data_IF_472946707435
#
_entry.id   IF_472946707435
#
_cell.length_a   1.000
_cell.length_b   1.000
_cell.length_c   1.000
_cell.angle_alpha   90.00
_cell.angle_beta   90.00
_cell.angle_gamma   90.00
#
_symmetry.space_group_name_H-M   'P 1'
#
loop_
_entity.id
_entity.type
_entity.pdbx_description
1 polymer ?
#
# COMPACT_ATOMS: atom_id res chain seq x y z
N UNK A 1 -5.62 -13.31 12.22
CA UNK A 1 -6.71 -12.56 12.56
C UNK A 1 -5.83 -11.08 13.55
N UNK A 2 -6.27 -9.72 12.75
CA UNK A 2 -5.74 -8.38 13.36
C UNK A 2 -6.89 -8.08 14.36
N UNK A 3 -6.55 -8.31 16.06
CA UNK A 3 -7.35 -7.95 16.72
C UNK A 3 -7.94 -6.38 16.48
N UNK A 4 -8.59 -6.28 16.49
CA UNK A 4 -9.17 -4.58 16.14
C UNK A 4 -9.70 -4.55 17.56
N UNK A 5 -9.39 -5.50 18.79
CA UNK A 5 -10.62 -5.29 19.83
C UNK A 5 -9.93 -4.41 20.86
N UNK A 6 -9.07 -3.18 20.59
CA UNK A 6 -9.48 -1.68 21.41
C UNK A 6 -9.84 -0.67 20.64
N UNK A 7 -10.28 -0.61 19.45
CA UNK A 7 -10.82 0.59 18.69
C UNK A 7 -12.64 1.09 19.61
N UNK A 8 -12.51 2.23 19.75
CA UNK A 8 -13.85 2.60 19.97
C UNK A 8 -14.90 2.41 19.44
N UNK A 9 -16.64 1.77 19.63
CA UNK A 9 -17.29 1.50 18.67
C UNK A 9 -17.20 2.27 17.31
N UNK A 10 -17.50 3.79 17.42
CA UNK A 10 -17.59 4.64 16.89
C UNK A 10 -15.96 4.82 15.89
N UNK A 11 -15.07 4.51 15.98
CA UNK A 11 -14.05 4.24 15.27
C UNK A 11 -13.71 2.79 14.12
N UNK A 12 -14.87 1.94 14.77
CA UNK A 12 -15.24 0.69 13.96
C UNK A 12 -16.06 1.09 12.96
N UNK A 13 -17.06 1.57 13.32
CA UNK A 13 -18.12 1.88 13.03
C UNK A 13 -17.77 3.09 11.29
N UNK A 14 -17.00 3.95 11.69
CA UNK A 14 -16.27 4.73 10.48
C UNK A 14 -15.28 4.00 9.80
N UNK A 15 -14.52 2.99 10.54
CA UNK A 15 -13.57 2.05 9.76
C UNK A 15 -14.61 1.61 8.22
N UNK A 16 -15.47 0.55 8.78
CA UNK A 16 -16.43 -0.07 8.14
C UNK A 16 -16.80 0.86 6.70
N UNK A 17 -17.39 1.76 7.45
CA UNK A 17 -18.15 3.06 6.32
C UNK A 17 -16.79 3.25 5.55
N UNK A 18 -15.99 3.48 6.20
CA UNK A 18 -14.91 3.67 4.63
C UNK A 18 -14.39 2.79 3.36
N UNK A 19 -14.44 1.69 4.58
CA UNK A 19 -14.18 0.60 3.41
C UNK A 19 -15.13 0.24 2.29
N UNK A 20 -16.74 0.36 2.83
CA UNK A 20 -17.67 0.17 2.06
C UNK A 20 -17.46 0.79 1.48
N UNK A 21 -17.33 2.27 1.17
CA UNK A 21 -16.96 3.53 -0.05
C UNK A 21 -15.91 3.14 -0.33
N UNK A 22 -14.56 2.64 -0.14
CA UNK A 22 -13.35 2.36 -0.81
C UNK A 22 -13.45 1.21 -1.93
N UNK A 23 -14.82 0.21 -1.21
CA UNK A 23 -14.67 -0.99 -2.14
C UNK A 23 -16.21 -0.61 -3.18
N UNK A 24 -16.93 0.69 -3.10
CA UNK A 24 -18.09 1.42 -4.45
C UNK A 24 -17.10 1.80 -5.07
N UNK A 25 -15.73 2.04 -5.33
CA UNK A 25 -14.94 3.30 -6.28
C UNK A 25 -13.97 1.88 -6.63
N UNK A 26 -13.56 1.19 -6.27
CA UNK A 26 -12.65 0.04 -6.35
C UNK A 26 -13.04 -0.62 -7.76
N UNK A 27 -12.30 -0.89 -8.88
CA UNK A 27 -12.36 -1.21 -10.12
C UNK A 27 -12.57 -2.63 -10.26
N UNK A 28 -11.88 -2.81 -8.74
CA UNK A 28 -11.60 -4.57 -8.59
C UNK A 28 -10.29 -5.18 -9.37
N UNK A 29 -9.43 -3.88 -10.09
CA UNK A 29 -8.28 -4.25 -10.41
C UNK A 29 -7.01 -4.42 -9.22
N UNK A 30 -6.42 -5.43 -9.20
CA UNK A 30 -5.10 -5.11 -8.52
C UNK A 30 -3.87 -5.35 -9.20
N UNK A 31 -2.86 -5.26 -9.06
CA UNK A 31 -1.50 -4.94 -9.81
C UNK A 31 -0.46 -5.30 -8.76
N UNK A 32 0.67 -5.70 -8.62
CA UNK A 32 1.81 -5.70 -7.84
C UNK A 32 2.86 -6.51 -8.03
N UNK A 33 3.90 -5.64 -7.98
CA UNK A 33 6.00 -6.61 -8.06
C UNK A 33 6.12 -6.07 -6.98
N UNK A 34 7.18 -6.89 -6.22
CA UNK A 34 8.02 -7.22 -5.30
C UNK A 34 8.88 -8.17 -5.80
N UNK A 35 10.76 -7.40 -5.33
CA UNK A 35 11.25 -8.15 -5.55
C UNK A 35 12.23 -9.20 -4.27
N UNK A 36 12.99 -9.57 -4.15
CA UNK A 36 13.50 -10.33 -3.25
C UNK A 36 13.94 -10.04 -2.17
N UNK A 37 14.25 -8.23 -1.71
CA UNK A 37 14.60 -7.09 -0.92
C UNK A 37 13.32 -7.02 -0.09
N UNK A 38 11.94 -6.99 -0.40
CA UNK A 38 10.67 -7.14 -0.20
C UNK A 38 10.30 -5.51 -0.60
N UNK A 39 10.91 -4.96 -1.88
CA UNK A 39 10.52 -3.85 -2.40
C UNK A 39 9.96 -3.88 -3.38
N UNK A 40 8.89 -3.16 -3.53
CA UNK A 40 7.86 -3.26 -4.35
C UNK A 40 6.67 -2.22 -4.40
N UNK A 41 5.96 -2.26 -5.34
CA UNK A 41 4.46 -1.51 -5.45
C UNK A 41 2.80 -2.94 -5.24
N UNK A 42 2.28 -2.04 -4.93
CA UNK A 42 0.82 -2.40 -5.12
C UNK A 42 0.14 -1.17 -5.56
N UNK A 43 -0.59 -1.76 -6.98
CA UNK A 43 -1.71 -0.65 -7.55
C UNK A 43 -3.52 -1.03 -7.42
N UNK A 44 -3.95 -0.35 -6.87
CA UNK A 44 -5.40 -0.73 -6.62
C UNK A 44 -6.28 0.15 -7.58
N UNK A 45 -6.97 -0.18 -8.56
CA UNK A 45 -7.73 0.63 -9.64
C UNK A 45 -8.81 0.96 -9.00
N UNK A 46 -9.07 2.04 -9.38
CA UNK A 46 -10.44 2.72 -8.83
C UNK A 46 -11.40 3.29 -9.98
N UNK A 47 -12.24 3.47 -10.13
CA UNK A 47 -13.34 3.66 -11.37
C UNK A 47 -13.16 5.33 -11.37
N UNK A 48 -13.07 5.90 -9.87
CA UNK A 48 -13.13 7.29 -9.75
C UNK A 48 -12.13 7.84 -9.21
N UNK A 49 -10.86 8.38 -9.78
CA UNK A 49 -10.01 8.74 -8.99
C UNK A 49 -9.83 10.53 -8.53
N UNK A 50 -11.22 11.12 -8.60
CA UNK A 50 -11.25 12.22 -8.40
C UNK A 50 -12.30 11.93 -6.57
N UNK A 51 -12.43 10.92 -6.81
CA UNK A 51 -13.74 10.48 -5.53
C UNK A 51 -12.83 9.50 -4.43
N UNK A 52 -11.31 9.50 -5.18
CA UNK A 52 -9.98 8.45 -4.41
C UNK A 52 -9.63 9.87 -3.92
N UNK A 53 -9.60 10.77 -4.12
CA UNK A 53 -8.67 11.72 -3.87
C UNK A 53 -9.42 12.57 -3.00
N UNK A 54 -10.81 12.51 -3.28
CA UNK A 54 -11.43 13.71 -1.90
C UNK A 54 -11.72 12.91 -0.86
N UNK A 55 -11.66 11.17 -1.06
CA UNK A 55 -11.58 10.11 0.23
C UNK A 55 -10.56 10.43 0.99
N UNK A 56 -9.25 10.35 0.71
CA UNK A 56 -8.14 10.06 0.89
C UNK A 56 -7.21 11.81 1.68
N UNK A 57 -7.90 12.90 1.34
CA UNK A 57 -7.84 13.73 1.76
C UNK A 57 -9.29 14.38 2.71
N UNK A 58 -9.88 13.69 2.78
CA UNK A 58 -10.99 13.80 4.33
C UNK A 58 -10.43 13.75 5.44
N UNK A 59 -11.07 14.67 6.72
CA UNK A 59 -10.82 14.70 7.70
C UNK A 59 -11.08 13.10 8.19
N UNK A 60 -11.92 12.40 8.26
CA UNK A 60 -12.33 11.25 8.42
C UNK A 60 -11.67 10.00 8.27
N UNK A 61 -10.69 10.02 6.97
CA UNK A 61 -9.53 9.52 6.48
C UNK A 61 -7.99 9.30 7.54
N UNK A 62 -8.13 10.69 7.18
CA UNK A 62 -7.14 11.63 8.09
C UNK A 62 -7.32 11.14 9.13
N UNK A 63 -7.72 11.07 10.49
CA UNK A 63 -8.23 10.49 11.78
C UNK A 63 -8.36 9.27 11.49
N UNK A 64 -8.90 8.04 10.76
CA UNK A 64 -8.78 6.53 11.06
C UNK A 64 -7.36 6.09 10.50
N UNK A 65 -6.58 6.58 9.70
CA UNK A 65 -5.39 6.49 9.52
C UNK A 65 -4.52 6.95 10.59
N UNK A 66 -4.25 7.81 11.20
CA UNK A 66 -3.65 8.54 12.83
C UNK A 66 -4.32 7.24 13.70
N UNK A 67 -5.07 7.57 13.82
CA UNK A 67 -5.84 6.83 14.91
C UNK A 67 -5.63 4.67 14.93
N UNK A 68 -4.82 4.27 13.71
CA UNK A 68 -4.57 2.79 13.41
C UNK A 68 -3.22 2.51 14.31
N UNK A 69 -3.47 1.78 15.15
CA UNK A 69 -2.45 1.05 16.06
C UNK A 69 -2.54 -0.41 15.93
N UNK A 70 -1.43 -1.17 15.81
CA UNK A 70 -1.66 -2.14 15.44
C UNK A 70 -1.45 -3.17 16.94
N UNK A 71 -2.59 -4.01 17.18
CA UNK A 71 -2.36 -4.64 18.37
C UNK A 71 -1.93 -5.37 19.01
N UNK A 72 -0.74 -5.50 18.40
CA UNK A 72 0.72 -6.74 18.65
C UNK A 72 1.54 -5.56 19.58
N UNK A 73 2.14 -6.16 20.89
CA UNK A 73 2.74 -5.55 21.70
C UNK A 73 3.96 -5.13 21.61
N UNK A 74 4.60 -6.31 20.40
CA UNK A 74 6.22 -5.85 19.77
C UNK A 74 6.23 -5.27 18.67
N UNK A 75 4.45 -4.45 18.03
CA UNK A 75 5.03 -3.66 16.73
C UNK A 75 4.06 -2.37 17.34
N UNK A 76 5.14 -1.81 16.35
CA UNK A 76 5.02 0.03 16.64
C UNK A 76 4.44 0.33 15.09
N UNK A 77 3.48 1.14 14.69
CA UNK A 77 2.64 1.51 13.69
C UNK A 77 3.12 3.20 13.64
N UNK A 78 3.89 3.76 12.99
CA UNK A 78 3.87 5.48 12.57
C UNK A 78 3.48 5.50 11.43
N UNK A 79 1.82 6.55 11.66
CA UNK A 79 1.81 7.01 9.99
C UNK A 79 1.90 9.00 10.12
N UNK A 80 2.77 9.20 8.82
CA UNK A 80 3.13 10.50 8.43
C UNK A 80 1.98 10.79 6.89
N UNK A 81 1.13 11.72 7.81
CA UNK A 81 0.26 12.01 6.55
C UNK A 81 0.59 13.38 5.62
N UNK A 82 0.56 13.20 4.50
CA UNK A 82 0.99 13.97 3.38
C UNK A 82 2.93 14.22 3.82
N UNK A 83 3.16 13.07 4.03
CA UNK A 83 5.04 13.23 4.25
C UNK A 83 5.85 14.06 3.11
N UNK A 84 5.49 13.87 2.06
CA UNK A 84 5.80 14.33 0.91
C UNK A 84 4.77 15.06 -0.15
N UNK A 85 4.97 15.99 -1.29
CA UNK A 85 4.53 15.47 -2.32
C UNK A 85 5.37 15.73 -3.43
N UNK A 86 5.05 14.84 -4.79
CA UNK A 86 5.07 14.19 -6.24
C UNK A 86 4.70 14.25 -7.32
N UNK A 87 4.70 15.13 -8.17
CA UNK A 87 3.72 15.28 -9.06
C UNK A 87 2.34 15.58 -9.06
N UNK A 88 2.10 16.34 -7.65
CA UNK A 88 0.78 16.97 -7.52
C UNK A 88 -0.17 15.48 -6.22
N UNK A 89 0.44 14.82 -6.24
CA UNK A 89 0.51 13.48 -5.44
C UNK A 89 0.78 13.53 -4.12
N UNK A 90 -0.09 13.45 -3.30
CA UNK A 90 0.02 13.80 -2.00
C UNK A 90 0.27 12.47 -1.49
N UNK A 91 1.47 12.30 -0.92
CA UNK A 91 2.17 10.84 -0.04
C UNK A 91 2.33 10.96 1.42
N UNK A 92 1.49 9.90 1.98
CA UNK A 92 1.61 9.39 3.08
C UNK A 92 2.54 8.34 3.51
N UNK A 93 3.17 8.26 4.50
CA UNK A 93 4.16 7.33 4.76
C UNK A 93 3.63 6.86 6.21
N UNK A 94 3.46 5.26 6.62
CA UNK A 94 3.61 4.39 7.36
C UNK A 94 5.00 3.43 7.73
N UNK A 95 5.31 4.17 8.52
CA UNK A 95 6.41 3.13 9.36
C UNK A 95 6.25 2.29 10.25
N UNK A 96 6.06 0.89 9.82
CA UNK A 96 6.58 -0.53 11.00
C UNK A 96 7.45 -0.40 11.63
N UNK A 97 7.39 -0.71 12.99
CA UNK A 97 8.61 -1.36 13.87
C UNK A 97 8.69 -2.30 14.84
N UNK A 98 9.28 -3.28 14.97
CA UNK A 98 9.42 -4.54 15.66
C UNK A 98 10.20 -5.06 15.75
N UNK A 99 10.35 -6.69 16.41
CA UNK A 99 11.45 -7.11 16.14
C UNK A 99 11.76 -7.90 14.74
N UNK A 100 13.18 -7.67 14.63
CA UNK A 100 13.64 -8.41 12.85
C UNK A 100 12.69 -10.22 13.02
N UNK A 101 12.73 -9.87 11.66
CA UNK A 101 11.69 -10.88 11.05
C UNK A 101 12.21 -11.50 9.20
N UNK A 102 11.73 -12.00 8.76
CA UNK A 102 11.99 -12.50 7.48
C UNK A 102 11.64 -11.39 6.40
N UNK A 103 10.27 -10.21 6.99
CA UNK A 103 9.88 -9.40 6.24
C UNK A 103 10.38 -8.31 6.93
N UNK A 104 10.93 -7.92 7.91
CA UNK A 104 11.88 -6.58 8.28
C UNK A 104 12.62 -7.12 8.50
N UNK A 105 14.20 -7.36 8.43
CA UNK A 105 15.28 -7.76 8.05
C UNK A 105 16.21 -7.16 9.70
N UNK A 106 15.75 -5.33 9.27
CA UNK A 106 16.31 -4.62 10.38
C UNK A 106 15.26 -3.99 11.42
N UNK A 107 14.09 -5.18 11.76
CA UNK A 107 13.10 -4.64 12.61
C UNK A 107 12.03 -3.53 12.27
N UNK A 108 12.48 -2.89 11.23
CA UNK A 108 11.74 -2.08 9.94
C UNK A 108 10.82 -1.95 8.74
N UNK A 109 10.08 -1.81 8.39
CA UNK A 109 9.26 -1.38 7.22
C UNK A 109 8.18 0.23 7.14
N UNK A 110 9.10 0.36 5.94
CA UNK A 110 8.20 1.92 5.60
C UNK A 110 7.38 1.26 3.95
N UNK A 111 5.89 1.83 4.46
CA UNK A 111 5.27 1.78 3.10
C UNK A 111 4.91 3.20 3.45
N UNK A 112 4.78 3.62 1.61
CA UNK A 112 4.19 4.74 1.35
C UNK A 112 2.73 5.44 0.48
N UNK A 113 2.10 5.44 0.51
CA UNK A 113 0.67 5.84 0.21
C UNK A 113 0.02 6.90 -0.75
N UNK A 114 -0.35 6.72 -2.04
CA UNK A 114 -0.76 8.14 -2.95
C UNK A 114 -1.56 7.22 -3.70
N UNK A 115 -2.80 8.60 -3.97
CA UNK A 115 -3.61 8.61 -5.30
C UNK A 115 -3.17 9.65 -5.97
N UNK A 116 -3.10 8.43 -7.52
CA UNK A 116 -2.57 9.16 -9.00
C UNK A 116 -3.65 8.63 -10.00
N UNK A 117 -3.68 9.52 -10.81
CA UNK A 117 -5.06 9.30 -11.62
C UNK A 117 -6.02 8.11 -10.82
N UNK A 118 -6.15 7.15 -11.72
CA UNK A 118 -7.61 6.51 -11.16
C UNK A 118 -6.65 5.05 -10.30
N UNK A 119 -5.54 5.32 -9.39
CA UNK A 119 -5.15 4.18 -8.84
C UNK A 119 -4.65 4.90 -7.20
N UNK A 120 -5.29 3.84 -6.51
CA UNK A 120 -4.16 4.18 -5.32
C UNK A 120 -2.64 3.29 -5.10
N UNK A 121 -1.90 3.82 -5.57
CA UNK A 121 -0.44 3.35 -5.14
C UNK A 121 0.15 3.33 -3.79
N UNK A 122 0.84 1.94 -3.70
CA UNK A 122 1.07 1.62 -2.16
C UNK A 122 2.87 1.09 -2.95
N UNK A 123 3.92 1.96 -2.13
CA UNK A 123 5.28 1.65 -2.41
C UNK A 123 5.96 0.83 -0.68
N UNK A 124 7.05 -0.09 -1.15
CA UNK A 124 6.85 -0.69 -0.32
C UNK A 124 8.54 -0.74 0.26
N UNK A 125 8.98 -0.93 1.07
CA UNK A 125 10.61 -0.56 1.05
C UNK A 125 11.22 0.56 0.20
N UNK A 126 12.73 0.60 -0.19
CA UNK A 126 13.28 1.80 -1.20
C UNK A 126 12.67 2.96 -0.70
N UNK A 127 12.43 3.73 0.26
CA UNK A 127 12.29 4.61 0.96
C UNK A 127 11.27 5.60 -0.21
N UNK A 128 11.50 6.84 0.02
CA UNK A 128 11.15 8.02 -0.88
C UNK A 128 11.59 7.81 -2.17
N UNK A 129 12.34 7.45 -2.98
CA UNK A 129 12.86 7.00 -3.95
C UNK A 129 12.18 6.30 -5.15
N UNK A 130 11.85 4.54 -4.36
CA UNK A 130 10.76 4.03 -4.59
C UNK A 130 9.69 4.29 -4.78
N UNK A 131 9.21 5.56 -3.72
CA UNK A 131 7.71 5.66 -4.12
C UNK A 131 7.85 6.40 -4.54
N UNK A 132 8.49 7.48 -5.71
CA UNK A 132 8.26 8.94 -6.43
C UNK A 132 8.46 8.05 -7.87
N UNK A 133 9.49 6.92 -7.47
CA UNK A 133 9.09 6.09 -9.16
C UNK A 133 8.18 5.32 -9.54
N UNK A 134 7.42 4.65 -8.66
CA UNK A 134 5.89 4.23 -8.80
C UNK A 134 4.84 5.30 -8.85
N UNK A 135 5.09 6.71 -8.29
CA UNK A 135 4.14 7.66 -8.74
C UNK A 135 4.47 8.15 -10.61
N UNK A 136 6.18 8.17 -10.97
CA UNK A 136 6.55 8.82 -12.18
C UNK A 136 5.98 7.26 -12.71
N UNK A 137 5.82 6.14 -12.82
CA UNK A 137 5.82 5.12 -13.94
C UNK A 137 4.00 5.30 -13.58
N UNK A 138 3.29 5.09 -12.93
CA UNK A 138 1.81 5.02 -13.11
C UNK A 138 1.76 6.63 -13.91
N UNK A 139 2.29 7.77 -13.27
CA UNK A 139 2.03 9.34 -14.13
C UNK A 139 2.25 8.99 -15.61
N UNK A 140 3.35 8.36 -15.94
CA UNK A 140 3.94 7.96 -17.50
C UNK A 140 3.39 6.89 -18.21
N UNK A 141 2.05 5.90 -17.69
CA UNK A 141 1.34 5.38 -17.84
C UNK A 141 2.42 4.30 -17.89
N UNK A 142 3.72 3.87 -17.41
CA UNK A 142 5.17 2.55 -17.68
C UNK A 142 4.44 1.63 -17.00
N UNK A 143 3.94 1.97 -15.82
CA UNK A 143 2.84 0.06 -15.41
C UNK A 143 1.56 0.04 -16.05
N UNK A 144 1.47 -0.90 -16.89
CA UNK A 144 0.46 -1.74 -17.19
C UNK A 144 0.14 -2.69 -16.34
N UNK A 145 -1.05 -2.67 -16.71
CA UNK A 145 -2.15 -3.19 -15.49
C UNK A 145 -1.72 -4.76 -16.43
N UNK A 146 -1.66 -6.12 -15.62
CA UNK A 146 -1.71 -7.35 -16.35
C UNK A 146 -3.03 -7.58 -16.52
N UNK A 147 -3.71 -7.66 -17.81
CA UNK A 147 -5.35 -8.51 -18.14
C UNK A 147 -5.24 -9.42 -17.07
N UNK A 148 -6.30 -9.01 -16.15
CA UNK A 148 -7.24 -10.34 -15.43
C UNK A 148 -7.86 -10.92 -16.70
N UNK A 149 -7.47 -12.14 -16.68
CA UNK A 149 -8.02 -13.51 -17.78
C UNK A 149 -9.48 -13.81 -17.19
N UNK A 150 -10.09 -13.73 -18.17
CA UNK A 150 -11.83 -13.91 -18.18
C UNK A 150 -12.42 -14.77 -16.91
N UNK A 151 -13.16 -14.12 -16.10
CA UNK A 151 -13.58 -14.72 -14.65
C UNK A 151 -12.35 -15.12 -13.30
N UNK A 152 -11.33 -14.40 -13.60
CA UNK A 152 -10.73 -14.79 -12.73
C UNK A 152 -10.76 -13.59 -11.37
N UNK A 153 -10.95 -13.68 -10.48
CA UNK A 153 -10.80 -13.04 -9.65
C UNK A 153 -9.25 -12.25 -9.15
N UNK A 154 -8.46 -12.57 -9.50
CA UNK A 154 -7.09 -12.03 -9.75
C UNK A 154 -6.18 -12.85 -10.36
N UNK A 155 -5.07 -11.83 -10.74
CA UNK A 155 -4.12 -12.42 -11.67
C UNK A 155 -2.62 -12.36 -10.77
N UNK A 156 -1.80 -13.13 -10.67
CA UNK A 156 -0.27 -13.18 -10.20
C UNK A 156 0.33 -13.10 -11.39
N UNK A 157 1.83 -12.16 -11.92
CA UNK A 157 2.59 -12.65 -12.77
C UNK A 157 4.01 -12.51 -12.00
N UNK A 158 4.58 -13.77 -11.57
CA UNK A 158 5.68 -13.86 -11.24
C UNK A 158 6.85 -14.17 -12.17
N UNK A 159 8.43 -13.30 -11.94
CA UNK A 159 9.31 -13.87 -12.98
C UNK A 159 9.97 -14.16 -11.94
N UNK A 160 9.74 -15.52 -11.85
CA UNK A 160 10.59 -17.18 -11.02
C UNK A 160 12.44 -17.06 -11.64
N UNK A 161 12.41 -16.03 -12.60
CA UNK A 161 13.87 -16.74 -13.22
C UNK A 161 14.70 -15.12 -11.98
N UNK A 162 14.26 -13.99 -12.06
CA UNK A 162 14.52 -13.11 -11.16
C UNK A 162 14.75 -13.60 -10.11
N UNK A 163 13.41 -13.81 -9.41
CA UNK A 163 13.46 -14.17 -8.13
C UNK A 163 14.38 -15.01 -7.48
N UNK A 164 14.59 -16.45 -8.12
CA UNK A 164 15.49 -17.44 -8.02
C UNK A 164 16.80 -16.68 -8.04
N UNK A 165 17.07 -16.13 -8.98
CA UNK A 165 18.33 -15.50 -9.02
C UNK A 165 19.12 -14.53 -7.74
N UNK A 166 18.34 -13.62 -7.16
CA UNK A 166 18.59 -12.91 -6.43
C UNK A 166 18.48 -13.72 -5.33
N UNK A 167 17.85 -14.73 -5.38
CA UNK A 167 18.28 -16.07 -4.02
C UNK A 167 19.00 -16.76 -3.81
N UNK A 168 19.45 -17.01 -4.91
CA UNK A 168 20.90 -17.74 -4.69
C UNK A 168 22.01 -17.90 -4.19
N UNK A 169 22.17 -16.41 -3.23
CA UNK A 169 23.38 -16.26 -2.26
C UNK A 169 23.03 -16.77 -1.00
N UNK A 170 21.45 -17.17 -1.05
CA UNK A 170 21.17 -17.32 0.24
C UNK A 170 20.80 -18.76 0.55
N UNK A 171 21.26 -20.05 -0.52
CA UNK A 171 20.62 -21.38 -0.70
C UNK A 171 22.38 -21.44 -0.36
N UNK A 172 23.53 -21.16 -0.31
CA UNK A 172 24.33 -21.65 -0.32
C UNK A 172 25.14 -21.43 1.38
#
# INVERSE_FOLDING_TARGET
>A
AISLTNQDEEQRKQAAAMTAQMLKICDGGLSMAMDAKMQGWLLVGMQDGEKLREMVDSEAYQTLMKGQKMASRDVEMEVTLNAFEHRGAKVSKTKISGEPNPMMPDGTMESFFAAVGNYMTVSMGGGDANAKAVIDAVSDNKLKRTPIANGAVMSMVLDLHAFLREREPMLQ
#
